data_IF_807756880321
#
_entry.id   IF_807756880321
#
_cell.length_a   1.000
_cell.length_b   1.000
_cell.length_c   1.000
_cell.angle_alpha   90.00
_cell.angle_beta   90.00
_cell.angle_gamma   90.00
#
_symmetry.space_group_name_H-M   'P 1'
#
loop_
_entity.id
_entity.type
_entity.pdbx_description
1 polymer ?
#
# COMPACT_ATOMS: atom_id res chain seq x y z
N UNK A 1 -1.39 10.01 -7.62
CA UNK A 1 -1.65 10.84 -6.52
C UNK A 1 -0.25 11.75 -6.39
N UNK A 2 -0.61 12.94 -5.90
CA UNK A 2 0.46 14.19 -6.21
C UNK A 2 1.56 13.70 -5.06
N UNK A 3 2.91 13.63 -5.32
CA UNK A 3 4.29 13.23 -4.68
C UNK A 3 4.21 14.43 -3.64
N UNK A 4 4.10 15.07 -3.43
CA UNK A 4 3.78 16.28 -2.95
C UNK A 4 3.86 16.39 -1.16
N UNK A 5 3.12 14.85 -0.82
CA UNK A 5 2.88 14.70 1.11
C UNK A 5 4.23 14.09 1.20
N UNK A 6 5.15 13.51 0.29
CA UNK A 6 6.07 12.46 0.83
C UNK A 6 7.18 13.89 0.95
N UNK A 7 7.15 14.93 -0.14
CA UNK A 7 8.33 16.00 -0.20
C UNK A 7 7.95 16.92 1.12
N UNK A 8 6.75 17.38 1.02
CA UNK A 8 6.47 18.13 1.99
C UNK A 8 6.76 17.41 3.72
N UNK A 9 6.50 16.60 4.23
CA UNK A 9 7.07 15.68 5.16
C UNK A 9 8.62 14.91 5.42
N UNK A 10 9.54 15.74 4.23
CA UNK A 10 10.71 14.84 4.49
C UNK A 10 11.58 14.70 5.96
N UNK A 11 11.55 16.20 6.14
CA UNK A 11 11.93 15.89 8.23
C UNK A 11 11.46 14.86 9.19
N UNK A 12 10.12 14.55 8.82
CA UNK A 12 9.55 13.04 9.93
C UNK A 12 9.98 11.48 8.74
N UNK A 13 10.23 11.71 7.98
CA UNK A 13 10.85 10.35 7.13
C UNK A 13 12.44 9.71 7.64
N UNK A 14 12.55 8.45 7.88
CA UNK A 14 13.64 7.76 8.19
C UNK A 14 14.95 8.05 7.22
N UNK A 15 16.16 8.19 7.70
CA UNK A 15 16.68 8.41 6.96
C UNK A 15 17.05 7.77 5.71
N UNK A 16 16.98 6.60 6.01
CA UNK A 16 16.99 5.24 4.27
C UNK A 16 16.01 5.93 3.23
N UNK A 17 14.55 6.48 4.11
CA UNK A 17 13.39 6.69 3.05
C UNK A 17 13.82 7.88 2.46
N UNK A 18 14.31 9.05 2.93
CA UNK A 18 14.97 10.09 2.46
C UNK A 18 15.90 10.22 1.44
N UNK A 19 17.07 8.86 1.63
CA UNK A 19 17.90 9.10 0.49
C UNK A 19 17.68 8.28 -0.55
N UNK A 20 16.36 7.45 -0.66
CA UNK A 20 15.58 7.03 -1.64
C UNK A 20 14.40 7.59 -2.27
N UNK A 21 14.29 8.76 -1.33
CA UNK A 21 12.72 9.30 -2.05
C UNK A 21 13.11 10.05 -3.39
N UNK A 22 14.50 10.72 -3.76
CA UNK A 22 14.16 11.38 -5.31
C UNK A 22 13.85 10.36 -6.29
N UNK A 23 14.19 9.24 -6.10
CA UNK A 23 14.59 8.18 -6.86
C UNK A 23 12.53 7.37 -7.08
N UNK A 24 12.15 7.50 -5.91
CA UNK A 24 10.84 7.16 -5.70
C UNK A 24 9.61 8.21 -6.70
N UNK A 25 10.20 9.41 -6.63
CA UNK A 25 9.67 10.34 -6.79
C UNK A 25 9.85 10.49 -8.57
N UNK A 26 10.96 10.46 -9.14
CA UNK A 26 11.68 10.68 -10.64
C UNK A 26 11.01 9.55 -11.73
N UNK A 27 10.95 8.39 -10.69
CA UNK A 27 10.74 6.74 -11.32
C UNK A 27 9.05 6.87 -11.33
N UNK A 28 8.38 7.65 -10.83
CA UNK A 28 6.93 7.84 -10.17
C UNK A 28 6.30 6.32 -9.55
N UNK A 29 7.40 5.72 -8.80
CA UNK A 29 7.16 4.14 -8.44
C UNK A 29 5.53 4.36 -7.64
N UNK A 30 5.18 5.70 -7.15
CA UNK A 30 3.83 5.55 -6.13
C UNK A 30 2.87 6.01 -7.02
N UNK A 31 2.47 6.64 -8.28
CA UNK A 31 1.30 6.33 -9.04
C UNK A 31 1.11 5.20 -10.15
N UNK A 32 2.34 4.43 -10.07
CA UNK A 32 2.16 3.02 -10.94
C UNK A 32 1.27 2.11 -10.03
N UNK A 33 1.08 2.15 -8.79
CA UNK A 33 0.11 1.46 -8.32
C UNK A 33 -0.66 2.00 -8.32
N UNK A 34 -1.58 3.23 -9.06
CA UNK A 34 -2.53 3.62 -9.02
C UNK A 34 -3.43 2.62 -10.50
N UNK A 35 -2.31 1.99 -11.81
CA UNK A 35 -3.00 1.28 -12.92
C UNK A 35 -2.93 -0.05 -12.45
N UNK A 36 -3.66 -1.06 -12.73
CA UNK A 36 -3.09 -2.80 -13.01
C UNK A 36 -1.86 -3.25 -13.13
N UNK A 37 -1.19 -2.85 -14.08
CA UNK A 37 -0.36 -2.46 -15.20
C UNK A 37 0.65 -2.41 -14.26
N UNK A 38 0.72 -1.23 -13.63
CA UNK A 38 1.93 -1.08 -12.33
C UNK A 38 1.95 -1.48 -11.06
N UNK A 39 0.46 -2.31 -10.86
CA UNK A 39 0.63 -3.52 -9.77
C UNK A 39 1.38 -4.44 -10.44
N UNK A 40 1.08 -4.94 -11.40
CA UNK A 40 1.69 -6.22 -12.15
C UNK A 40 2.95 -6.17 -12.28
N UNK A 41 3.98 -5.02 -12.83
CA UNK A 41 5.10 -4.32 -12.58
C UNK A 41 5.78 -4.66 -11.37
N UNK A 42 4.93 -4.33 -10.89
CA UNK A 42 5.58 -4.31 -8.97
C UNK A 42 5.78 -5.78 -8.30
N UNK A 43 5.38 -6.88 -9.00
CA UNK A 43 5.41 -8.40 -8.24
C UNK A 43 6.28 -8.85 -8.75
N UNK A 44 6.81 -8.41 -10.15
CA UNK A 44 8.03 -8.99 -10.25
C UNK A 44 9.24 -8.56 -9.13
N UNK A 45 9.29 -7.34 -8.88
CA UNK A 45 10.32 -7.29 -7.56
C UNK A 45 9.94 -7.88 -6.22
N UNK A 46 8.41 -8.13 -5.98
CA UNK A 46 8.22 -8.88 -4.90
C UNK A 46 8.45 -10.09 -4.93
N UNK A 47 8.25 -10.85 -5.70
CA UNK A 47 8.93 -12.22 -6.14
C UNK A 47 10.12 -12.17 -5.49
N UNK A 48 11.03 -11.78 -6.69
CA UNK A 48 12.57 -11.68 -5.82
C UNK A 48 12.93 -11.19 -4.31
N UNK A 49 11.95 -10.79 -3.50
CA UNK A 49 12.49 -10.62 -2.26
C UNK A 49 11.70 -11.60 -1.26
N UNK A 50 11.02 -12.65 -1.64
CA UNK A 50 10.46 -13.75 -0.88
C UNK A 50 11.62 -14.83 -1.10
N UNK A 51 11.77 -15.55 -0.31
CA UNK A 51 12.81 -16.83 0.11
C UNK A 51 12.92 -17.97 -0.98
N UNK A 52 11.11 -18.01 -1.02
CA UNK A 52 10.49 -19.40 -1.63
C UNK A 52 10.65 -19.04 -3.05
N UNK A 53 10.52 -20.07 -3.87
CA UNK A 53 9.67 -20.33 -5.22
C UNK A 53 8.32 -19.52 -5.05
N UNK A 54 7.84 -19.05 -5.87
CA UNK A 54 6.47 -18.32 -5.94
C UNK A 54 6.38 -17.87 -7.50
N UNK A 55 5.06 -17.89 -7.45
CA UNK A 55 4.29 -17.18 -8.71
C UNK A 55 4.32 -15.68 -8.72
N UNK A 56 4.42 -14.81 -8.08
CA UNK A 56 4.06 -13.66 -8.17
C UNK A 56 4.54 -13.05 -9.01
N UNK A 57 5.61 -13.29 -10.00
CA UNK A 57 6.06 -12.62 -11.13
C UNK A 57 4.66 -12.63 -12.22
N UNK A 58 4.16 -13.74 -12.10
CA UNK A 58 2.86 -13.64 -12.96
C UNK A 58 1.52 -13.81 -12.58
N UNK A 59 1.19 -13.26 -10.71
CA UNK A 59 0.25 -13.73 -10.66
C UNK A 59 -1.01 -12.24 -11.06
N UNK A 60 -0.35 -11.41 -11.62
CA UNK A 60 -1.43 -9.87 -11.95
C UNK A 60 -2.93 -10.66 -12.46
N UNK A 61 -2.56 -11.86 -13.55
CA UNK A 61 -3.88 -12.39 -14.04
C UNK A 61 -4.99 -12.35 -13.05
N UNK A 62 -4.38 -13.36 -12.16
CA UNK A 62 -5.00 -13.95 -10.84
C UNK A 62 -5.55 -13.22 -9.99
N UNK A 63 -4.86 -12.27 -9.34
CA UNK A 63 -5.27 -10.89 -8.93
C UNK A 63 -6.48 -10.05 -9.48
N UNK A 64 -6.20 -9.75 -10.83
CA UNK A 64 -7.57 -9.24 -10.85
C UNK A 64 -8.80 -10.23 -11.00
N UNK A 65 -8.49 -11.55 -11.67
CA UNK A 65 -9.56 -12.55 -11.37
C UNK A 65 -10.35 -12.57 -9.79
N UNK A 66 -9.39 -12.60 -9.32
CA UNK A 66 -10.51 -12.79 -7.89
C UNK A 66 -10.29 -11.41 -6.70
N UNK A 67 -10.38 -9.98 -7.51
CA UNK A 67 -9.94 -8.82 -7.13
C UNK A 67 -11.16 -8.59 -6.05
N UNK A 68 -12.26 -8.80 -6.33
CA UNK A 68 -13.36 -8.86 -5.46
C UNK A 68 -13.97 -9.48 -3.87
N UNK A 69 -12.90 -10.73 -3.90
CA UNK A 69 -12.59 -11.89 -2.98
C UNK A 69 -11.36 -11.43 -1.91
N UNK A 70 -10.20 -11.18 -2.48
CA UNK A 70 -9.26 -10.21 -1.86
C UNK A 70 -9.71 -8.96 -1.18
N UNK A 71 -10.17 -8.22 -2.01
CA UNK A 71 -10.90 -6.60 -1.50
C UNK A 71 -11.47 -7.17 -0.26
N UNK A 72 -13.02 -7.95 -0.38
CA UNK A 72 -13.56 -8.71 0.94
C UNK A 72 -12.56 -9.27 2.39
N UNK A 73 -11.35 -9.90 1.78
CA UNK A 73 -11.06 -10.71 2.36
C UNK A 73 -9.85 -9.44 3.70
N UNK A 74 -9.43 -8.64 2.73
CA UNK A 74 -8.52 -7.62 3.16
C UNK A 74 -9.48 -6.71 3.96
N UNK A 75 -10.61 -6.14 3.55
CA UNK A 75 -11.71 -5.27 4.53
C UNK A 75 -11.81 -5.75 5.37
N UNK A 76 -11.88 -7.08 5.95
CA UNK A 76 -12.02 -7.99 6.71
C UNK A 76 -10.99 -8.42 8.13
N UNK A 77 -10.15 -8.13 7.21
CA UNK A 77 -8.76 -8.25 8.06
C UNK A 77 -8.39 -7.15 8.63
N UNK A 78 -8.20 -6.12 7.54
CA UNK A 78 -7.68 -4.71 8.10
C UNK A 78 -8.29 -4.15 9.42
N UNK A 79 -8.71 -3.85 9.80
CA UNK A 79 -9.76 -3.28 11.25
C UNK A 79 -8.54 -4.09 12.43
N UNK A 80 -8.62 -5.57 12.01
CA UNK A 80 -7.89 -6.34 13.26
C UNK A 80 -6.24 -5.97 13.14
N UNK A 81 -5.90 -5.81 12.31
CA UNK A 81 -4.43 -5.59 11.75
C UNK A 81 -4.32 -4.41 12.58
N UNK A 82 -5.25 -3.65 12.08
CA UNK A 82 -4.68 -1.89 13.09
C UNK A 82 -5.12 -1.89 14.76
N UNK A 83 -5.80 -2.79 15.36
CA UNK A 83 -6.62 -3.10 16.53
C UNK A 83 -4.99 -3.37 16.97
N UNK A 84 -4.56 -4.19 16.76
CA UNK A 84 -3.22 -5.13 16.14
C UNK A 84 -1.90 -4.34 16.82
N UNK A 85 -2.29 -3.23 15.79
CA UNK A 85 -1.40 -1.83 15.89
C UNK A 85 -1.20 -1.30 17.07
N UNK A 86 -2.48 -0.47 17.27
CA UNK A 86 -2.71 0.20 18.10
C UNK A 86 -2.63 -0.45 19.85
N UNK A 87 -2.82 -1.13 20.11
CA UNK A 87 -2.34 -2.41 21.01
C UNK A 87 -0.84 -2.61 21.68
N UNK A 88 -0.04 -2.82 20.42
CA UNK A 88 1.73 -1.99 20.62
C UNK A 88 2.34 -0.96 20.22
N UNK A 89 1.51 0.22 19.98
CA UNK A 89 2.38 1.32 19.88
C UNK A 89 1.29 2.52 20.11
N UNK A 90 1.56 2.98 21.15
CA UNK A 90 0.22 3.71 21.48
C UNK A 90 0.74 5.30 21.28
N UNK A 91 1.64 5.73 20.43
CA UNK A 91 1.78 6.96 20.35
C UNK A 91 1.84 7.80 19.15
N UNK A 92 1.54 6.93 18.03
CA UNK A 92 2.33 7.68 16.92
C UNK A 92 0.63 7.26 15.78
N UNK A 93 -0.99 6.51 15.87
CA UNK A 93 -1.33 5.53 15.07
C UNK A 93 -2.72 6.36 14.48
N UNK A 94 -2.87 7.66 15.33
CA UNK A 94 -4.35 8.60 15.36
C UNK A 94 -4.81 8.76 13.92
N UNK A 95 -3.60 9.38 13.22
CA UNK A 95 -4.03 9.78 12.42
C UNK A 95 -4.37 8.79 11.06
N UNK A 96 -3.79 7.74 10.91
CA UNK A 96 -3.48 6.67 9.71
C UNK A 96 -5.00 5.90 10.12
N UNK A 97 -5.63 5.93 11.03
CA UNK A 97 -7.24 5.50 11.25
C UNK A 97 -7.92 6.20 10.55
N UNK A 98 -8.14 7.69 10.67
CA UNK A 98 -8.96 8.73 10.58
C UNK A 98 -8.99 8.82 9.22
N UNK A 99 -8.00 8.48 8.58
CA UNK A 99 -7.70 8.56 6.80
C UNK A 99 -8.23 7.31 6.24
N UNK A 100 -7.90 5.79 6.76
CA UNK A 100 -8.10 4.90 6.02
C UNK A 100 -9.43 4.36 6.14
N UNK A 101 -10.28 5.13 7.22
CA UNK A 101 -11.67 4.67 7.71
C UNK A 101 -12.61 5.48 6.80
N UNK A 102 -12.36 6.72 6.65
CA UNK A 102 -13.06 7.81 5.83
C UNK A 102 -12.75 7.40 4.43
N UNK A 103 -11.78 6.66 4.06
CA UNK A 103 -11.49 5.96 2.25
C UNK A 103 -12.12 5.10 2.15
N UNK A 104 -12.96 4.27 3.29
CA UNK A 104 -13.74 3.09 3.58
C UNK A 104 -14.78 3.47 3.27
N UNK A 105 -15.02 4.38 4.30
CA UNK A 105 -16.63 4.69 4.05
C UNK A 105 -16.93 5.61 2.64
N UNK A 106 -16.16 6.03 1.90
CA UNK A 106 -16.42 6.83 0.68
C UNK A 106 -17.05 5.65 -0.97
N UNK A 107 -15.61 4.34 -0.67
CA UNK A 107 -16.20 2.98 -0.97
C UNK A 107 -17.34 2.63 -1.39
N UNK A 108 -17.72 2.39 0.10
CA UNK A 108 -19.24 1.83 0.56
C UNK A 108 -20.27 2.72 -0.05
N UNK A 109 -19.88 3.71 -0.02
CA UNK A 109 -21.46 5.06 -0.43
C UNK A 109 -21.73 5.11 -2.39
N UNK A 110 -20.72 4.69 -2.89
CA UNK A 110 -20.67 4.81 -4.34
C UNK A 110 -21.39 3.13 -4.81
N UNK A 111 -22.18 2.29 -4.22
CA UNK A 111 -23.11 1.70 -4.87
C UNK A 111 -24.29 1.64 -4.57
#
# INVERSE_FOLDING_TARGET
MHPIILQKNQEILPDKLQKILPKIISENRLSSYKNLSGINLSFVPLSKRLKRENNLATAGNELIKNYTEIESDFLTFFPEVINYVKNRNARNFTYIYFHVSIQLLAVSFQQ
#
